data_IF_065976675832
#
_entry.id   IF_065976675832
#
_cell.length_a   1.000
_cell.length_b   1.000
_cell.length_c   1.000
_cell.angle_alpha   90.00
_cell.angle_beta   90.00
_cell.angle_gamma   90.00
#
_symmetry.space_group_name_H-M   'P 1'
#
loop_
_entity.id
_entity.type
_entity.pdbx_description
1 polymer ?
#
# COMPACT_ATOMS: atom_id res chain seq x y z
N UNK A 1 19.70 -6.91 2.05
CA UNK A 1 18.70 -5.89 3.25
C UNK A 1 18.99 -4.69 1.73
N UNK A 2 19.52 -4.69 0.85
CA UNK A 2 19.35 -3.39 -0.11
C UNK A 2 18.01 -2.68 -0.61
N UNK A 3 16.94 -4.15 -0.44
CA UNK A 3 15.94 -3.43 -1.31
C UNK A 3 14.37 -3.14 0.32
N UNK A 4 15.18 -3.09 1.25
CA UNK A 4 14.15 -2.94 2.16
C UNK A 4 13.47 -1.65 2.32
N UNK A 5 12.67 -1.28 2.75
CA UNK A 5 12.06 0.40 3.37
C UNK A 5 12.57 0.70 4.43
N UNK A 6 12.25 2.06 4.26
CA UNK A 6 12.08 1.80 6.47
C UNK A 6 11.30 1.56 7.18
N UNK A 7 10.19 1.81 6.85
CA UNK A 7 9.05 0.52 7.86
C UNK A 7 9.63 -0.23 8.01
N UNK A 8 10.09 -1.58 7.09
CA UNK A 8 10.96 -2.61 7.56
C UNK A 8 12.38 -2.42 7.93
N UNK A 9 13.20 -1.48 8.13
CA UNK A 9 14.04 -1.18 8.71
C UNK A 9 13.62 -1.21 9.79
N UNK A 10 12.85 -0.28 10.46
CA UNK A 10 12.23 -0.43 11.77
C UNK A 10 11.78 -1.61 12.35
N UNK A 11 10.77 -2.17 11.73
CA UNK A 11 10.39 -3.57 12.30
C UNK A 11 11.78 -4.25 12.45
N UNK A 12 12.77 -4.81 11.92
CA UNK A 12 14.08 -4.88 11.66
C UNK A 12 14.93 -5.12 13.32
N UNK A 13 15.08 -3.68 12.74
CA UNK A 13 16.03 -2.96 14.20
C UNK A 13 15.18 -2.74 15.62
N UNK A 14 13.23 -2.60 15.68
CA UNK A 14 12.78 -2.72 16.98
C UNK A 14 13.12 -4.56 17.21
N UNK A 15 13.17 -5.10 16.24
CA UNK A 15 13.34 -6.69 17.25
C UNK A 15 14.83 -6.95 17.33
N UNK A 16 16.04 -6.23 16.46
CA UNK A 16 16.84 -6.63 17.02
C UNK A 16 17.23 -6.13 18.35
N UNK A 17 16.73 -4.74 18.86
CA UNK A 17 17.24 -3.53 19.35
C UNK A 17 16.22 -4.47 21.24
N UNK A 18 14.81 -4.84 20.52
CA UNK A 18 13.85 -4.64 21.71
C UNK A 18 13.47 -5.85 21.84
N UNK A 19 13.05 -6.62 23.18
CA UNK A 19 13.02 -8.12 22.94
C UNK A 19 13.61 -9.08 22.77
N UNK A 20 13.21 -10.03 22.44
CA UNK A 20 14.05 -11.91 22.19
C UNK A 20 15.31 -11.63 21.88
N UNK A 21 16.12 -10.61 21.09
CA UNK A 21 17.39 -10.41 20.34
C UNK A 21 18.14 -9.40 21.28
N UNK A 22 17.65 -8.79 22.11
CA UNK A 22 18.49 -8.25 22.76
C UNK A 22 19.64 -8.67 23.85
N UNK A 23 18.97 -9.91 24.69
CA UNK A 23 19.45 -10.68 25.69
C UNK A 23 20.64 -11.51 24.88
N UNK A 24 20.37 -11.61 23.63
CA UNK A 24 21.72 -11.75 22.67
C UNK A 24 22.87 -11.62 22.17
N UNK A 25 22.40 -10.05 22.08
CA UNK A 25 23.28 -8.65 21.28
C UNK A 25 24.36 -8.79 22.77
N UNK A 26 23.93 -9.07 23.89
CA UNK A 26 24.66 -8.73 24.90
C UNK A 26 26.03 -9.64 24.88
N UNK A 27 25.81 -10.85 24.38
CA UNK A 27 26.90 -11.88 24.16
C UNK A 27 28.14 -11.54 23.28
N UNK A 28 27.66 -10.29 22.54
CA UNK A 28 29.11 -9.65 21.64
C UNK A 28 29.50 -8.75 22.38
N UNK A 29 30.36 -8.57 22.01
CA UNK A 29 31.48 -7.44 22.47
C UNK A 29 31.53 -6.48 21.50
N UNK A 30 30.98 -6.24 19.88
CA UNK A 30 31.02 -5.39 19.30
C UNK A 30 29.41 -5.17 19.26
N UNK A 31 28.68 -5.40 19.98
CA UNK A 31 27.13 -5.10 20.12
C UNK A 31 27.05 -3.26 20.90
N UNK A 32 27.83 -3.44 21.85
CA UNK A 32 28.03 -2.16 22.72
C UNK A 32 28.06 -0.56 21.76
N UNK A 33 29.09 -1.28 20.86
CA UNK A 33 29.65 0.17 19.91
C UNK A 33 28.21 0.66 18.81
N UNK A 34 28.04 -0.57 18.13
CA UNK A 34 26.70 -0.30 17.31
C UNK A 34 25.14 -0.38 17.64
N UNK A 35 25.05 -0.33 19.50
CA UNK A 35 23.72 -0.51 19.84
C UNK A 35 23.37 0.61 19.87
N UNK A 36 23.84 1.81 20.38
CA UNK A 36 23.71 3.37 20.50
C UNK A 36 23.77 3.80 19.16
N UNK A 37 24.47 3.64 17.79
CA UNK A 37 24.26 4.08 16.96
C UNK A 37 23.01 3.82 15.73
N UNK A 38 22.72 2.19 16.17
CA UNK A 38 20.86 1.81 15.88
C UNK A 38 20.22 2.23 16.68
N UNK A 39 20.31 2.35 18.04
CA UNK A 39 19.08 2.94 18.53
C UNK A 39 18.66 4.64 17.58
N UNK A 40 19.43 5.21 18.03
CA UNK A 40 19.70 6.80 17.47
C UNK A 40 19.39 6.49 15.78
N UNK A 41 19.35 5.71 15.56
CA UNK A 41 18.72 5.62 13.88
C UNK A 41 17.34 5.30 13.93
N UNK A 42 16.90 4.19 15.27
CA UNK A 42 15.35 3.66 14.93
C UNK A 42 14.92 5.27 15.42
N UNK A 43 15.45 5.67 16.30
CA UNK A 43 14.08 6.61 17.13
C UNK A 43 14.36 7.82 15.81
N UNK A 44 15.29 8.02 15.23
CA UNK A 44 15.07 8.82 13.74
C UNK A 44 14.41 8.71 12.50
N UNK A 45 13.78 7.37 12.30
CA UNK A 45 13.08 6.44 11.51
C UNK A 45 11.91 6.72 11.87
N UNK A 46 11.62 6.73 13.27
CA UNK A 46 10.54 6.58 14.00
C UNK A 46 9.64 7.79 14.11
N UNK A 47 10.79 9.27 14.52
CA UNK A 47 10.17 10.49 13.90
C UNK A 47 9.49 10.84 12.80
N UNK A 48 10.24 9.97 11.82
CA UNK A 48 9.67 10.34 10.78
C UNK A 48 7.83 10.40 10.38
N UNK A 49 6.86 11.12 9.19
CA UNK A 49 6.06 11.05 9.21
C UNK A 49 5.72 9.68 8.43
N UNK A 50 4.54 9.01 8.95
CA UNK A 50 4.43 7.21 8.25
C UNK A 50 4.77 7.25 6.87
N UNK A 51 3.84 8.74 6.00
CA UNK A 51 4.34 8.31 4.55
C UNK A 51 5.45 8.15 4.27
N UNK A 52 6.70 9.05 4.86
CA UNK A 52 8.16 9.06 4.41
C UNK A 52 8.50 7.26 4.99
N UNK A 53 8.16 6.56 6.02
CA UNK A 53 8.97 5.19 6.61
C UNK A 53 8.62 4.60 5.69
N UNK A 54 7.52 4.46 4.76
CA UNK A 54 7.51 3.22 4.07
C UNK A 54 5.98 3.48 2.98
N UNK A 55 5.24 2.35 3.07
CA UNK A 55 4.00 1.99 2.57
C UNK A 55 2.35 2.90 3.03
N UNK A 56 2.35 3.63 3.75
CA UNK A 56 1.12 4.09 4.67
C UNK A 56 -0.19 4.17 3.74
N UNK A 57 0.31 4.53 2.28
CA UNK A 57 -0.67 4.11 1.00
C UNK A 57 -0.93 3.38 0.04
N UNK A 58 -0.46 2.71 0.45
CA UNK A 58 -0.22 0.81 -0.42
C UNK A 58 -1.34 0.52 -0.15
N UNK A 59 -1.36 -0.18 1.31
CA UNK A 59 -2.30 -0.86 2.08
C UNK A 59 -3.56 -0.08 1.65
N UNK A 60 -4.01 0.89 1.61
CA UNK A 60 -4.87 1.69 1.65
C UNK A 60 -5.34 2.06 0.12
N UNK A 61 -4.64 2.44 -0.51
CA UNK A 61 -4.76 1.76 -2.34
C UNK A 61 -5.17 0.55 -2.51
N UNK A 62 -5.04 -0.07 -2.04
CA UNK A 62 -5.09 -1.56 -2.44
C UNK A 62 -6.39 -1.64 -2.05
N UNK A 63 -6.71 -1.20 -0.79
CA UNK A 63 -8.64 -1.95 -0.13
C UNK A 63 -9.31 -0.42 -0.75
N UNK A 64 -8.85 0.55 -1.44
CA UNK A 64 -9.76 1.24 -1.35
C UNK A 64 -10.06 0.84 -3.13
N UNK A 65 -9.57 0.41 -3.79
CA UNK A 65 -9.01 -0.38 -5.23
C UNK A 65 -10.31 -1.31 -5.31
N UNK A 66 -10.14 -2.28 -4.13
CA UNK A 66 -10.77 -3.38 -3.99
C UNK A 66 -12.31 -3.18 -3.87
N UNK A 67 -12.31 -2.20 -3.00
CA UNK A 67 -13.57 -1.62 -2.31
C UNK A 67 -14.39 -1.16 -3.75
N UNK A 68 -13.71 -0.10 -4.71
CA UNK A 68 -14.57 0.12 -5.70
C UNK A 68 -14.40 -1.18 -6.74
N UNK A 69 -14.03 -1.61 -7.31
CA UNK A 69 -14.14 -3.27 -7.94
C UNK A 69 -15.13 -3.98 -7.33
N UNK A 70 -15.31 -3.97 -6.05
CA UNK A 70 -16.77 -4.58 -5.89
C UNK A 70 -17.59 -3.91 -5.57
N UNK A 71 -18.06 -2.39 -5.65
CA UNK A 71 -19.23 -1.59 -6.38
C UNK A 71 -19.15 -1.58 -7.61
N UNK A 72 -18.39 -1.61 -8.70
CA UNK A 72 -18.39 -1.81 -10.04
C UNK A 72 -19.00 -3.38 -10.28
N UNK A 73 -18.63 -4.41 -9.57
CA UNK A 73 -19.14 -5.45 -10.53
C UNK A 73 -20.71 -6.05 -9.63
N UNK A 74 -20.59 -5.01 -8.06
CA UNK A 74 -21.85 -4.94 -7.99
C UNK A 74 -23.36 -4.47 -8.70
N UNK A 75 -22.87 -3.21 -9.34
CA UNK A 75 -23.63 -2.44 -10.11
C UNK A 75 -23.73 -3.08 -11.88
N UNK A 76 -22.58 -3.71 -12.12
CA UNK A 76 -22.96 -4.29 -13.46
C UNK A 76 -23.57 -5.40 -13.41
N UNK A 77 -23.71 -6.61 -12.19
CA UNK A 77 -24.38 -7.37 -12.20
C UNK A 77 -25.90 -7.39 -11.80
N UNK A 78 -26.12 -6.13 -11.39
CA UNK A 78 -27.72 -5.58 -11.01
C UNK A 78 -28.13 -5.30 -12.44
N UNK A 79 -26.94 -4.54 -13.43
CA UNK A 79 -27.17 -4.23 -14.78
C UNK A 79 -28.18 -4.82 -15.10
N UNK A 80 -26.90 -6.29 -15.56
CA UNK A 80 -26.93 -7.14 -16.16
C UNK A 80 -28.68 -8.01 -15.86
N UNK A 81 -28.86 -8.21 -14.37
CA UNK A 81 -30.01 -8.90 -13.95
C UNK A 81 -31.43 -8.09 -14.12
N UNK A 82 -31.27 -6.68 -14.39
CA UNK A 82 -32.37 -5.84 -14.76
C UNK A 82 -32.07 -5.98 -16.57
N UNK A 83 -31.32 -5.91 -17.16
CA UNK A 83 -31.59 -6.38 -19.09
C UNK A 83 -31.79 -7.56 -19.27
N UNK A 84 -32.06 -8.73 -18.17
CA UNK A 84 -32.55 -10.01 -18.30
C UNK A 84 -33.78 -10.48 -17.81
N UNK A 85 -34.41 -9.24 -17.20
CA UNK A 85 -35.89 -9.58 -16.42
C UNK A 85 -36.95 -9.62 -17.70
N UNK A 86 -37.53 -10.47 -17.63
CA UNK A 86 -38.72 -10.81 -18.60
C UNK A 86 -39.53 -9.40 -18.91
N UNK A 87 -39.84 -9.26 -17.91
CA UNK A 87 -40.78 -7.83 -17.88
C UNK A 87 -40.25 -6.63 -17.19
N UNK A 88 -38.94 -6.32 -17.80
CA UNK A 88 -38.34 -4.48 -16.96
C UNK A 88 -38.96 -3.64 -17.18
N UNK A 89 -39.53 -3.10 -15.92
CA UNK A 89 -39.91 -1.63 -16.23
C UNK A 89 -39.10 -0.22 -16.80
N UNK A 90 -40.28 0.56 -17.05
CA UNK A 90 -39.51 1.84 -17.40
C UNK A 90 -38.16 2.38 -16.53
N UNK A 91 -38.49 2.30 -15.28
CA UNK A 91 -37.11 3.09 -14.54
C UNK A 91 -36.01 1.34 -14.84
N UNK A 92 -36.18 0.83 -14.81
CA UNK A 92 -34.60 -0.60 -15.00
C UNK A 92 -34.46 -0.60 -16.37
N UNK A 93 -35.40 0.11 -17.45
CA UNK A 93 -34.77 0.72 -19.01
C UNK A 93 -33.86 1.76 -18.95
N UNK A 94 -34.31 2.92 -18.40
CA UNK A 94 -33.64 4.00 -17.76
C UNK A 94 -32.07 3.93 -17.02
N UNK A 95 -32.41 3.35 -15.93
CA UNK A 95 -31.43 2.83 -15.39
C UNK A 95 -30.35 1.90 -15.93
N UNK A 96 -30.24 1.16 -16.97
CA UNK A 96 -29.82 0.15 -17.73
C UNK A 96 -28.79 1.32 -19.13
N UNK A 97 -29.82 2.13 -19.59
CA UNK A 97 -29.29 2.47 -20.23
C UNK A 97 -27.75 4.04 -20.02
N UNK A 98 -28.71 4.55 -18.82
CA UNK A 98 -27.68 5.27 -18.25
C UNK A 98 -26.07 4.85 -17.42
N UNK A 99 -26.63 3.49 -17.33
CA UNK A 99 -25.16 2.79 -16.48
C UNK A 99 -24.05 2.83 -17.57
N UNK A 100 -25.15 2.29 -19.16
CA UNK A 100 -24.08 1.62 -20.31
C UNK A 100 -23.94 3.12 -21.13
N UNK A 101 -24.34 4.19 -21.30
CA UNK A 101 -24.44 5.57 -22.20
C UNK A 101 -23.84 6.64 -21.70
N UNK A 102 -24.23 6.62 -20.39
CA UNK A 102 -23.28 8.07 -19.99
C UNK A 102 -22.47 7.31 -18.90
N UNK A 103 -22.06 6.14 -18.04
CA UNK A 103 -21.64 5.87 -17.03
C UNK A 103 -20.31 5.06 -17.70
N UNK A 104 -21.12 4.85 -18.79
CA UNK A 104 -19.63 4.15 -20.05
C UNK A 104 -19.15 2.75 -19.04
N UNK A 105 -19.67 2.42 -17.96
CA UNK A 105 -18.91 1.09 -16.78
C UNK A 105 -18.85 -0.31 -17.63
N UNK A 106 -17.46 -0.36 -17.60
CA UNK A 106 -17.36 -2.14 -18.15
C UNK A 106 -16.39 -2.76 -16.99
N UNK A 107 -16.39 -4.16 -16.69
CA UNK A 107 -15.95 -4.77 -16.16
C UNK A 107 -14.22 -4.53 -16.57
N UNK A 108 -14.13 -4.10 -17.23
CA UNK A 108 -12.21 -3.68 -17.50
C UNK A 108 -12.22 -2.49 -17.22
N UNK A 109 -12.97 -2.25 -16.63
CA UNK A 109 -12.73 -0.89 -15.75
C UNK A 109 -11.76 -1.07 -14.80
N UNK A 110 -11.91 -2.62 -13.90
CA UNK A 110 -10.75 -2.84 -12.88
C UNK A 110 -9.68 -3.07 -13.29
N UNK A 111 -9.44 -3.13 -14.34
CA UNK A 111 -7.66 -2.53 -15.21
C UNK A 111 -7.30 -1.38 -15.10
N UNK A 112 -8.13 -0.54 -14.87
CA UNK A 112 -7.78 1.17 -15.21
C UNK A 112 -6.29 0.93 -14.03
N UNK A 113 -5.68 2.32 -14.33
CA UNK A 113 -5.27 2.82 -13.33
C UNK A 113 -5.49 3.61 -12.37
N UNK A 114 -5.06 4.09 -11.59
CA UNK A 114 -5.62 4.78 -10.36
C UNK A 114 -6.02 6.52 -10.87
N UNK A 115 -4.75 6.51 -12.20
CA UNK A 115 -5.25 8.09 -12.50
C UNK A 115 -6.07 8.15 -13.05
N UNK A 116 -6.50 7.09 -13.92
CA UNK A 116 -7.79 6.90 -15.15
C UNK A 116 -8.80 6.84 -14.27
N UNK A 117 -8.82 5.99 -13.05
CA UNK A 117 -10.03 5.61 -11.92
C UNK A 117 -10.18 7.32 -11.56
N UNK A 118 -9.34 8.07 -11.36
CA UNK A 118 -9.69 9.38 -10.39
C UNK A 118 -10.71 10.49 -11.57
N UNK A 119 -10.12 10.26 -13.10
CA UNK A 119 -10.61 11.45 -13.89
C UNK A 119 -12.20 10.58 -14.49
N UNK A 120 -12.12 9.34 -14.57
CA UNK A 120 -13.78 8.48 -14.55
C UNK A 120 -14.56 8.95 -13.33
N UNK A 121 -14.32 9.08 -12.18
CA UNK A 121 -14.82 9.19 -10.81
C UNK A 121 -15.46 10.72 -10.97
N UNK A 122 -14.31 11.43 -11.58
CA UNK A 122 -14.88 12.88 -11.39
C UNK A 122 -15.95 13.14 -12.57
N UNK A 123 -15.33 12.81 -13.34
CA UNK A 123 -16.59 12.49 -14.95
C UNK A 123 -17.84 12.22 -14.11
N UNK A 124 -18.36 10.97 -13.68
CA UNK A 124 -19.27 9.93 -13.11
C UNK A 124 -19.31 11.18 -12.07
N UNK A 125 -19.10 11.40 -10.97
CA UNK A 125 -19.74 12.76 -10.22
C UNK A 125 -20.46 13.52 -10.42
N UNK A 126 -20.07 14.41 -11.90
CA UNK A 126 -20.96 15.50 -12.41
C UNK A 126 -22.71 14.46 -12.95
N UNK A 127 -22.16 13.84 -13.55
CA UNK A 127 -23.52 12.62 -14.45
C UNK A 127 -24.30 11.79 -12.87
N UNK A 128 -23.99 11.60 -12.02
CA UNK A 128 -24.57 11.51 -10.67
C UNK A 128 -25.20 12.97 -9.96
N UNK A 129 -25.21 13.41 -9.93
CA UNK A 129 -25.36 15.27 -9.17
C UNK A 129 -26.66 15.25 -10.77
N UNK A 130 -26.91 15.03 -11.94
CA UNK A 130 -27.88 15.59 -12.78
C UNK A 130 -28.75 14.14 -12.93
N UNK A 131 -28.45 13.05 -12.96
CA UNK A 131 -29.30 11.61 -12.92
C UNK A 131 -29.50 10.97 -12.18
N UNK A 132 -28.95 10.76 -10.96
CA UNK A 132 -29.08 10.39 -10.27
C UNK A 132 -29.94 9.64 -9.44
N UNK A 133 -31.57 10.88 -9.38
CA UNK A 133 -33.08 10.48 -9.02
C UNK A 133 -33.12 9.15 -9.92
N UNK A 134 -33.00 9.08 -11.47
CA UNK A 134 -33.09 7.62 -11.92
C UNK A 134 -32.66 6.57 -11.39
N UNK A 135 -31.33 6.73 -11.34
CA UNK A 135 -30.72 5.16 -10.06
C UNK A 135 -31.54 5.28 -9.19
N UNK A 136 -31.95 6.24 -8.10
CA UNK A 136 -32.97 6.07 -6.76
C UNK A 136 -33.67 5.41 -7.06
N UNK A 137 -34.36 5.12 -8.15
CA UNK A 137 -35.62 4.25 -8.62
C UNK A 137 -35.77 3.01 -8.51
N UNK A 138 -33.95 2.21 -8.43
CA UNK A 138 -34.02 1.39 -8.17
C UNK A 138 -33.16 0.41 -7.22
N UNK A 139 -34.05 -0.13 -6.51
CA UNK A 139 -33.97 -0.66 -5.11
C UNK A 139 -32.44 -1.82 -5.21
N UNK A 140 -31.73 -1.57 -4.32
CA UNK A 140 -30.60 -2.47 -3.97
C UNK A 140 -30.98 -3.81 -3.03
N UNK A 141 -30.11 -4.89 -3.25
CA UNK A 141 -30.84 -6.26 -2.26
C UNK A 141 -30.22 -5.84 -0.66
N UNK A 142 -29.44 -5.22 -0.66
CA UNK A 142 -29.38 -4.72 1.00
C UNK A 142 -30.23 -3.49 1.44
N UNK A 143 -31.24 -3.39 0.42
CA UNK A 143 -32.35 -2.60 1.25
C UNK A 143 -32.16 -0.89 0.93
N UNK A 144 -31.08 -0.48 0.08
CA UNK A 144 -30.99 0.63 -0.40
C UNK A 144 -31.62 1.18 -1.43
N UNK A 145 -30.25 2.03 -2.50
CA UNK A 145 -30.48 2.56 -3.88
C UNK A 145 -29.85 2.56 -4.74
N UNK A 146 -30.10 2.09 -5.68
CA UNK A 146 -28.29 1.87 -6.72
C UNK A 146 -27.68 3.34 -7.26
N UNK A 147 -28.43 4.59 -6.98
CA UNK A 147 -27.59 5.59 -6.63
C UNK A 147 -26.73 5.71 -5.58
N UNK A 148 -27.09 5.28 -4.22
CA UNK A 148 -26.04 4.96 -2.74
C UNK A 148 -24.67 4.09 -3.50
N UNK A 149 -25.27 3.31 -4.64
CA UNK A 149 -24.22 2.38 -4.77
C UNK A 149 -22.90 2.88 -5.64
N UNK A 150 -23.52 3.85 -6.67
CA UNK A 150 -22.70 4.98 -7.50
C UNK A 150 -22.04 5.84 -6.63
N UNK A 151 -22.64 6.50 -5.29
CA UNK A 151 -21.99 7.47 -4.40
C UNK A 151 -20.45 6.69 -4.24
N UNK A 152 -21.19 5.79 -3.64
CA UNK A 152 -19.54 4.94 -3.22
C UNK A 152 -18.57 4.28 -4.24
N UNK A 153 -18.60 3.86 -5.33
CA UNK A 153 -18.02 3.65 -6.27
C UNK A 153 -17.15 4.94 -6.37
N UNK A 154 -17.91 6.02 -6.69
CA UNK A 154 -17.42 7.38 -7.31
C UNK A 154 -16.54 7.58 -6.01
N UNK A 155 -16.97 7.65 -4.75
CA UNK A 155 -16.19 7.93 -3.85
C UNK A 155 -14.65 7.34 -3.48
N UNK A 156 -15.00 5.97 -4.14
CA UNK A 156 -13.84 5.50 -4.09
C UNK A 156 -12.55 6.04 -5.12
N UNK A 157 -13.26 5.69 -6.11
CA UNK A 157 -12.52 6.27 -7.30
C UNK A 157 -11.67 7.64 -7.40
N UNK A 158 -12.00 8.58 -6.41
CA UNK A 158 -11.55 10.08 -5.85
C UNK A 158 -10.67 9.61 -4.99
N UNK A 159 -11.04 8.87 -3.88
CA UNK A 159 -10.02 8.75 -2.89
C UNK A 159 -8.73 7.84 -3.62
N UNK A 160 -8.56 6.68 -4.39
CA UNK A 160 -7.59 6.25 -4.78
C UNK A 160 -6.84 7.49 -5.68
N UNK A 161 -7.09 8.31 -6.31
CA UNK A 161 -6.57 9.63 -6.85
C UNK A 161 -6.37 10.63 -5.55
N UNK A 162 -6.95 10.80 -4.64
CA UNK A 162 -6.15 11.96 -3.48
C UNK A 162 -5.69 11.16 -2.43
N UNK A 163 -5.10 10.06 -2.81
CA UNK A 163 -4.38 9.14 -2.01
C UNK A 163 -2.82 9.31 -3.10
N UNK A 164 -2.91 9.30 -4.07
CA UNK A 164 -1.70 9.41 -5.13
C UNK A 164 -1.01 10.64 -5.04
N UNK A 165 -2.12 11.63 -5.32
CA UNK A 165 -1.99 12.58 -5.24
C UNK A 165 -1.10 13.21 -3.52
N UNK A 166 -2.11 13.19 -3.07
CA UNK A 166 -1.25 13.16 -1.42
C UNK A 166 0.39 13.04 -0.98
N UNK A 167 0.39 11.59 -1.36
CA UNK A 167 1.72 10.78 -1.95
C UNK A 167 2.35 11.73 -2.59
N UNK A 168 2.10 12.39 -3.83
CA UNK A 168 3.11 12.97 -4.45
C UNK A 168 3.73 14.21 -4.22
N UNK A 169 2.59 14.51 -3.23
CA UNK A 169 2.78 16.13 -2.96
C UNK A 169 3.77 15.96 -1.45
N UNK A 170 3.52 14.88 -0.35
CA UNK A 170 4.14 14.64 0.29
C UNK A 170 5.84 14.29 0.14
N UNK A 171 5.58 13.86 -0.98
CA UNK A 171 7.18 13.24 -1.50
C UNK A 171 7.78 14.36 -1.88
N UNK A 172 7.35 15.32 -2.27
CA UNK A 172 7.92 16.36 -3.26
C UNK A 172 7.99 17.42 -2.28
N UNK A 173 7.48 17.70 -1.08
CA UNK A 173 7.99 18.31 0.27
C UNK A 173 8.90 17.86 0.78
N UNK A 174 9.27 16.17 0.97
CA UNK A 174 10.48 15.34 1.35
C UNK A 174 11.44 15.71 0.43
N UNK A 175 11.20 16.10 -0.81
CA UNK A 175 11.81 15.72 -2.16
C UNK A 175 13.21 17.21 -2.64
N UNK A 176 12.76 18.42 -0.87
CA UNK A 176 14.12 18.69 -0.83
C UNK A 176 15.26 18.24 -0.23
N UNK A 177 15.85 17.00 -0.50
CA UNK A 177 16.77 16.07 -0.43
C UNK A 177 16.32 15.53 1.02
N UNK A 178 15.53 14.13 0.39
CA UNK A 178 14.70 13.10 1.10
C UNK A 178 15.71 12.68 2.77
N UNK A 179 15.39 13.23 4.02
CA UNK A 179 16.46 12.85 5.23
C UNK A 179 15.95 11.35 5.61
N UNK A 180 14.94 10.58 4.35
CA UNK A 180 14.14 9.52 4.54
C UNK A 180 15.28 8.70 3.65
N UNK A 181 15.42 9.33 2.75
CA UNK A 181 16.29 8.28 1.39
C UNK A 181 17.85 8.35 2.12
N UNK A 182 18.35 9.50 2.68
CA UNK A 182 19.47 9.16 3.45
C UNK A 182 19.10 7.83 4.49
N UNK A 183 18.76 8.58 5.59
CA UNK A 183 18.54 7.10 6.73
C UNK A 183 18.34 6.37 6.30
N UNK A 184 17.64 5.69 5.22
CA UNK A 184 17.85 4.12 4.70
C UNK A 184 19.17 3.89 4.53
N UNK A 185 19.78 4.41 3.56
CA UNK A 185 20.89 4.09 3.72
C UNK A 185 22.06 4.37 4.10
N UNK A 186 21.70 5.06 5.18
CA UNK A 186 22.72 5.10 6.33
C UNK A 186 22.55 4.09 6.93
N UNK A 187 21.30 3.39 7.48
CA UNK A 187 20.70 2.36 8.35
C UNK A 187 21.24 1.12 7.26
N UNK A 188 21.28 0.92 6.33
CA UNK A 188 21.61 -0.38 5.73
C UNK A 188 22.83 -0.60 5.25
N UNK A 189 23.57 0.46 5.64
CA UNK A 189 25.41 0.53 5.56
C UNK A 189 25.47 -0.05 6.73
N UNK A 190 24.84 0.95 8.20
CA UNK A 190 25.39 0.40 9.84
C UNK A 190 25.17 -0.76 9.93
N UNK A 191 23.88 -1.72 9.09
CA UNK A 191 23.07 -2.86 9.70
C UNK A 191 23.99 -3.87 9.51
N UNK A 192 24.56 -3.60 7.83
CA UNK A 192 25.45 -4.57 6.69
C UNK A 192 26.96 -4.66 7.33
N UNK A 193 27.75 -3.57 8.23
CA UNK A 193 28.67 -3.66 8.41
C UNK A 193 28.62 -4.08 10.10
N UNK A 194 27.59 -4.00 10.97
CA UNK A 194 27.36 -4.55 12.00
C UNK A 194 27.11 -6.22 11.46
N UNK A 195 26.39 -6.79 11.05
CA UNK A 195 26.41 -8.06 10.82
C UNK A 195 27.95 -8.63 10.51
N UNK A 196 28.45 -7.44 9.78
CA UNK A 196 29.47 -8.17 9.01
C UNK A 196 31.08 -8.44 10.61
N UNK A 197 30.95 -7.36 11.16
CA UNK A 197 31.49 -7.64 12.83
C UNK A 197 31.25 -8.82 13.79
N UNK A 198 29.67 -9.36 13.50
CA UNK A 198 29.19 -9.98 14.28
C UNK A 198 29.81 -11.59 13.86
N UNK A 199 30.12 -11.60 12.72
CA UNK A 199 29.96 -12.59 12.12
C UNK A 199 31.93 -13.27 12.31
N UNK A 200 32.47 -12.06 12.14
CA UNK A 200 34.06 -11.90 12.62
C UNK A 200 34.36 -12.44 13.94
N UNK A 201 33.26 -11.93 14.79
CA UNK A 201 33.29 -12.72 16.24
C UNK A 201 32.74 -13.56 16.75
N UNK A 202 31.53 -14.07 16.33
CA UNK A 202 31.23 -15.41 16.30
C UNK A 202 32.75 -16.37 15.50
N UNK A 203 33.04 -15.88 14.33
CA UNK A 203 34.17 -17.08 14.08
C UNK A 203 35.38 -17.23 14.86
N UNK A 204 35.85 -16.27 15.95
CA UNK A 204 36.98 -15.96 16.88
C UNK A 204 36.82 -16.54 18.22
N UNK A 205 35.29 -16.23 18.71
CA UNK A 205 35.11 -16.82 19.68
C UNK A 205 34.27 -18.16 19.98
N UNK A 206 34.58 -19.37 20.15
CA UNK A 206 34.28 -20.51 20.11
C UNK A 206 33.49 -21.49 21.09
N UNK A 207 32.83 -19.78 22.27
CA UNK A 207 32.07 -20.19 23.11
C UNK A 207 30.50 -19.58 22.46
N UNK A 208 30.72 -18.51 21.70
CA UNK A 208 29.60 -18.01 20.77
C UNK A 208 28.95 -19.03 20.23
N UNK A 209 27.49 -19.26 19.96
CA UNK A 209 26.55 -20.25 19.21
C UNK A 209 26.78 -19.68 17.33
N UNK A 210 27.02 -21.02 16.85
CA UNK A 210 27.08 -20.34 15.92
C UNK A 210 26.41 -20.01 15.06
N UNK A 211 24.92 -20.30 15.10
CA UNK A 211 23.85 -19.72 14.60
C UNK A 211 23.21 -18.19 14.87
N UNK A 212 24.50 -17.77 15.87
CA UNK A 212 23.72 -16.34 16.63
C UNK A 212 23.70 -15.66 15.78
N UNK A 213 24.12 -14.75 14.89
CA UNK A 213 23.77 -14.18 13.46
C UNK A 213 22.57 -14.27 12.45
N UNK A 214 22.59 -15.72 12.32
CA UNK A 214 21.13 -16.11 11.54
C UNK A 214 20.09 -15.49 12.99
N UNK A 215 20.04 -15.88 14.35
CA UNK A 215 19.19 -15.56 15.01
C UNK A 215 19.14 -14.09 15.01
N UNK A 216 19.86 -13.12 14.90
CA UNK A 216 19.92 -11.55 15.26
C UNK A 216 19.52 -10.78 14.12
N UNK A 217 19.65 -11.94 12.77
CA UNK A 217 19.91 -11.06 11.03
C UNK A 217 18.31 -11.46 10.46
N UNK A 218 17.99 -12.76 10.76
CA UNK A 218 17.43 -13.87 10.34
C UNK A 218 15.77 -12.90 9.95
N UNK A 219 15.40 -12.51 10.77
CA UNK A 219 14.44 -11.05 10.33
C UNK A 219 14.18 -10.08 9.07
N UNK A 220 15.57 -9.61 9.25
CA UNK A 220 15.80 -8.79 8.02
C UNK A 220 16.40 -9.70 6.51
N UNK A 221 16.65 -10.94 6.73
CA UNK A 221 16.89 -11.80 5.78
C UNK A 221 15.46 -11.91 5.13
N UNK A 222 14.45 -12.47 6.45
CA UNK A 222 12.91 -12.89 5.05
C UNK A 222 12.20 -11.78 5.22
N UNK A 223 12.49 -10.28 5.27
CA UNK A 223 11.86 -9.25 4.99
C UNK A 223 12.76 -8.33 3.98
N UNK A 224 14.12 -9.15 3.48
CA UNK A 224 14.51 -8.97 2.30
C UNK A 224 14.44 -9.48 1.05
N UNK A 225 13.38 -11.40 1.51
CA UNK A 225 13.04 -12.21 0.71
C UNK A 225 11.86 -11.96 -0.07
N UNK A 226 10.98 -11.01 1.24
CA UNK A 226 9.49 -10.49 0.85
C UNK A 226 9.36 -9.15 0.02
N UNK A 227 10.71 -8.46 0.02
CA UNK A 227 10.99 -7.38 -0.99
C UNK A 227 11.33 -7.64 -1.97
N UNK A 228 11.95 -8.50 -2.18
CA UNK A 228 12.70 -9.01 -3.54
C UNK A 228 11.53 -9.74 -4.44
N UNK A 229 10.71 -10.68 -3.77
CA UNK A 229 9.47 -11.21 -4.75
C UNK A 229 8.54 -9.91 -5.03
N UNK A 230 8.22 -9.43 -4.01
CA UNK A 230 7.31 -7.62 -4.51
C UNK A 230 7.66 -6.73 -5.51
N UNK A 231 8.90 -6.97 -5.39
CA UNK A 231 9.56 -6.22 -6.62
C UNK A 231 9.57 -6.79 -8.01
N UNK A 232 9.28 -8.21 -8.06
CA UNK A 232 9.06 -8.99 -8.91
C UNK A 232 7.60 -9.29 -9.35
N UNK A 233 6.70 -9.00 -8.71
CA UNK A 233 5.63 -9.05 -8.86
C UNK A 233 4.54 -7.73 -9.16
N UNK A 234 5.34 -6.12 -8.86
CA UNK A 234 5.06 -5.42 -9.81
C UNK A 234 5.90 -5.14 -11.12
N UNK A 235 4.56 -4.41 -11.89
CA UNK A 235 5.38 -5.05 -13.24
C UNK A 235 5.96 -3.47 -13.51
N UNK A 236 7.44 -3.54 -13.85
CA UNK A 236 8.37 -2.21 -14.29
C UNK A 236 7.82 -2.51 -15.87
N UNK A 237 7.79 -0.79 -16.16
CA UNK A 237 7.35 -0.61 -17.17
C UNK A 237 5.74 0.33 -17.50
N UNK A 238 4.87 1.32 -16.97
CA UNK A 238 4.53 2.12 -17.70
C UNK A 238 5.64 3.18 -17.80
N UNK A 239 6.06 3.57 -19.18
CA UNK A 239 7.07 4.55 -19.20
C UNK A 239 6.36 6.17 -18.81
N UNK A 240 6.86 7.02 -18.44
CA UNK A 240 6.49 8.24 -17.82
C UNK A 240 7.00 8.90 -19.54
N UNK A 241 5.77 9.57 -19.66
CA UNK A 241 6.11 10.77 -21.25
C UNK A 241 7.11 11.13 -21.03
#
# INVERSE_FOLDING_TARGET
>A
MKDLTLHELEQGMARLLEGANAPKLALLFCAAIYQMMLVALLARIRALPEELRGRPVAWLLKETDILRDDWLRAIWHLKEAMRFCPKPTDSMATAIDLIINVFSLSPEDIKDTYAENHSKATTHAKHLNTQGQALAAIPTPDGGQLNQWFEEFVAAGKKSGDLLYNRSEKLAEASQRSEAGLLRSESIGLLNEFRTVVRREVDHRPELPRTLENELFGMFDTLQTLAEQRNQEEPTDVPIL
#
